data_IF_795386964338
#
_entry.id   IF_795386964338
#
_cell.length_a   1.000
_cell.length_b   1.000
_cell.length_c   1.000
_cell.angle_alpha   90.00
_cell.angle_beta   90.00
_cell.angle_gamma   90.00
#
_symmetry.space_group_name_H-M   'P 1'
#
loop_
_entity.id
_entity.type
_entity.pdbx_description
1 polymer ?
#
# COMPACT_ATOMS: atom_id res chain seq x y z
N UNK A 1 1.36 -19.80 23.12
CA UNK A 1 0.33 -18.58 22.54
C UNK A 1 -0.74 -19.46 22.73
N UNK A 2 -1.67 -19.91 23.53
CA UNK A 2 -2.55 -20.61 23.55
C UNK A 2 -4.06 -20.35 22.46
N UNK A 3 -4.96 -21.38 21.97
CA UNK A 3 -5.74 -21.43 21.09
C UNK A 3 -6.87 -20.34 21.19
N UNK A 4 -6.72 -19.59 22.79
CA UNK A 4 -7.78 -19.14 22.90
C UNK A 4 -7.87 -17.46 22.53
N UNK A 5 -6.49 -17.36 22.24
CA UNK A 5 -6.35 -15.62 21.78
C UNK A 5 -7.16 -15.24 20.55
N UNK A 6 -7.53 -16.53 19.67
CA UNK A 6 -8.36 -16.03 18.45
C UNK A 6 -9.51 -15.90 18.65
N UNK A 7 -9.94 -16.21 19.99
CA UNK A 7 -12.11 -15.52 20.75
C UNK A 7 -11.99 -13.94 20.79
N UNK A 8 -10.87 -13.57 21.22
CA UNK A 8 -10.76 -12.36 21.12
C UNK A 8 -10.39 -11.47 20.58
N UNK A 9 -9.74 -11.78 19.40
CA UNK A 9 -8.82 -11.18 18.70
C UNK A 9 -9.95 -10.96 17.74
N UNK A 10 -10.59 -10.86 16.85
CA UNK A 10 -12.26 -10.05 16.39
C UNK A 10 -12.69 -8.60 17.26
N UNK A 11 -12.51 -8.55 18.56
CA UNK A 11 -12.92 -7.71 19.17
C UNK A 11 -11.86 -6.81 19.17
N UNK A 12 -10.84 -7.16 18.89
CA UNK A 12 -9.80 -5.61 18.79
C UNK A 12 -9.39 -5.75 17.35
N UNK A 13 -8.85 -6.93 16.61
CA UNK A 13 -8.39 -6.59 15.15
C UNK A 13 -9.16 -7.00 14.06
N UNK A 14 -10.06 -7.77 14.09
CA UNK A 14 -11.49 -7.72 13.44
C UNK A 14 -11.44 -7.13 12.12
N UNK A 15 -11.57 -5.79 12.64
CA UNK A 15 -12.06 -4.85 11.61
C UNK A 15 -10.66 -4.36 10.59
N UNK A 16 -9.19 -4.30 11.45
CA UNK A 16 -8.00 -4.76 10.47
C UNK A 16 -7.69 -5.66 9.96
N UNK A 17 -7.87 -6.96 10.17
CA UNK A 17 -7.96 -8.10 9.43
C UNK A 17 -8.87 -8.10 7.78
N UNK A 18 -10.06 -7.25 8.26
CA UNK A 18 -11.02 -7.18 7.06
C UNK A 18 -10.70 -6.12 6.05
N UNK A 19 -9.81 -4.67 6.52
CA UNK A 19 -9.06 -4.03 6.14
C UNK A 19 -7.77 -4.71 5.01
N UNK A 20 -7.08 -5.13 5.74
CA UNK A 20 -6.13 -6.06 5.29
C UNK A 20 -6.41 -6.97 3.98
N UNK A 21 -7.17 -7.54 4.51
CA UNK A 21 -8.08 -8.51 3.49
C UNK A 21 -8.23 -8.28 2.13
N UNK A 22 -9.13 -6.64 2.11
CA UNK A 22 -9.96 -6.13 1.27
C UNK A 22 -8.67 -5.67 0.58
N UNK A 23 -7.50 -4.78 0.86
CA UNK A 23 -5.94 -4.48 0.08
C UNK A 23 -5.52 -5.90 -0.51
N UNK A 24 -5.26 -7.00 -0.09
CA UNK A 24 -5.07 -8.24 -0.64
C UNK A 24 -5.85 -8.08 -1.75
N UNK A 25 -7.28 -8.18 -1.86
CA UNK A 25 -7.83 -8.47 -3.16
C UNK A 25 -7.85 -7.38 -4.10
N UNK A 26 -7.20 -6.09 -3.70
CA UNK A 26 -7.23 -4.84 -4.64
C UNK A 26 -5.77 -5.40 -5.04
N UNK A 27 -4.94 -6.33 -4.80
CA UNK A 27 -3.69 -6.79 -5.54
C UNK A 27 -3.65 -6.86 -7.10
N UNK A 28 -3.20 -6.49 -8.14
CA UNK A 28 -3.17 -6.75 -9.57
C UNK A 28 -2.96 -8.42 -9.67
N UNK A 29 -4.34 -8.80 -10.66
CA UNK A 29 -3.88 -9.84 -10.94
C UNK A 29 -3.25 -10.22 -11.98
N UNK A 30 -3.12 -11.52 -12.52
CA UNK A 30 -2.10 -12.20 -13.69
C UNK A 30 -3.02 -11.41 -14.66
N UNK A 31 -4.13 -10.89 -15.11
CA UNK A 31 -4.70 -10.42 -15.98
C UNK A 31 -4.44 -8.96 -16.36
N UNK A 32 -4.47 -8.34 -15.24
CA UNK A 32 -3.66 -7.02 -15.34
C UNK A 32 -2.63 -6.90 -15.84
N UNK A 33 -1.44 -7.45 -15.50
CA UNK A 33 0.04 -7.85 -15.87
C UNK A 33 -0.07 -8.25 -17.24
N UNK A 34 -0.39 -8.93 -18.05
CA UNK A 34 -0.96 -9.54 -19.28
C UNK A 34 -1.38 -7.67 -20.11
N UNK A 35 -2.73 -7.34 -19.74
CA UNK A 35 -3.41 -6.08 -20.40
C UNK A 35 -1.84 -5.53 -20.21
N UNK A 36 -1.21 -4.96 -19.27
CA UNK A 36 -0.05 -3.84 -18.90
C UNK A 36 0.98 -4.00 -19.92
N UNK A 37 0.98 -5.05 -20.11
CA UNK A 37 2.51 -5.27 -20.78
C UNK A 37 2.19 -5.52 -22.53
N UNK A 38 0.99 -5.09 -23.04
CA UNK A 38 0.37 -5.06 -24.03
C UNK A 38 0.22 -3.50 -24.58
N UNK A 39 0.53 -2.47 -23.52
CA UNK A 39 0.65 -1.09 -23.48
C UNK A 39 1.68 -0.36 -24.17
N UNK A 40 1.45 0.71 -24.74
CA UNK A 40 2.87 0.88 -25.99
C UNK A 40 2.87 2.55 -24.97
N UNK A 41 1.90 2.65 -24.50
CA UNK A 41 2.24 4.22 -23.87
C UNK A 41 2.04 4.16 -22.13
N UNK A 42 2.88 5.25 -21.79
CA UNK A 42 2.58 5.50 -20.25
C UNK A 42 0.93 6.03 -19.81
N UNK A 43 0.38 6.80 -20.94
CA UNK A 43 -0.90 7.00 -20.56
C UNK A 43 -2.21 5.56 -20.85
N UNK A 44 -1.36 4.57 -21.87
CA UNK A 44 -2.19 3.56 -21.65
C UNK A 44 -2.23 2.93 -20.51
N UNK A 45 -0.60 3.03 -20.14
CA UNK A 45 -1.08 2.36 -18.62
C UNK A 45 -1.79 2.96 -17.53
N UNK A 46 -1.56 4.30 -17.26
CA UNK A 46 -2.30 4.98 -16.77
C UNK A 46 -3.99 4.79 -16.46
N UNK A 47 -4.55 4.58 -17.66
CA UNK A 47 -5.84 4.57 -18.11
C UNK A 47 -6.42 2.72 -17.46
N UNK A 48 -5.06 2.08 -17.54
CA UNK A 48 -5.50 0.67 -17.44
C UNK A 48 -5.68 0.64 -15.64
N UNK A 49 -4.62 1.00 -15.01
CA UNK A 49 -4.26 1.26 -13.79
C UNK A 49 -5.57 2.45 -12.90
N UNK A 50 -6.22 3.02 -13.46
CA UNK A 50 -7.42 4.20 -13.07
C UNK A 50 -8.12 3.06 -13.08
N UNK A 51 -8.61 1.92 -13.83
CA UNK A 51 -9.79 1.31 -13.81
C UNK A 51 -9.41 0.11 -12.53
N UNK A 52 -8.31 0.32 -11.56
CA UNK A 52 -8.43 -0.61 -10.72
C UNK A 52 -7.91 0.17 -9.33
N UNK A 53 -7.97 -0.23 -8.06
CA UNK A 53 -7.92 0.40 -6.76
C UNK A 53 -6.97 1.41 -6.61
N UNK A 54 -6.02 2.16 -7.67
CA UNK A 54 -5.14 2.98 -7.93
C UNK A 54 -5.60 4.53 -9.03
N UNK A 55 -7.26 4.12 -9.56
CA UNK A 55 -7.81 5.31 -9.79
C UNK A 55 -7.74 6.75 -9.16
N UNK A 56 -8.01 6.95 -8.03
CA UNK A 56 -8.18 8.08 -7.08
C UNK A 56 -6.92 8.64 -7.00
N UNK A 57 -5.70 8.24 -7.02
CA UNK A 57 -3.97 8.59 -6.40
C UNK A 57 -3.37 9.26 -8.28
N UNK A 58 -4.24 8.41 -9.53
CA UNK A 58 -3.56 8.70 -10.60
C UNK A 58 -4.33 9.61 -11.07
N UNK A 59 -5.90 9.62 -11.12
CA UNK A 59 -6.87 11.06 -11.91
C UNK A 59 -6.01 12.51 -12.06
N UNK A 60 -5.48 12.52 -10.75
CA UNK A 60 -4.76 14.34 -10.88
C UNK A 60 -3.35 14.36 -11.15
N UNK A 61 -2.77 13.15 -11.60
CA UNK A 61 -1.75 13.14 -12.22
C UNK A 61 -1.26 13.86 -13.64
N UNK A 62 -0.91 15.41 -14.18
CA UNK A 62 -0.87 16.16 -15.07
C UNK A 62 -0.10 15.24 -16.46
N UNK A 63 -0.42 15.62 -17.49
CA UNK A 63 0.69 15.23 -18.18
C UNK A 63 1.80 16.30 -19.23
N UNK A 64 3.19 16.38 -18.76
CA UNK A 64 3.52 14.80 -19.38
C UNK A 64 3.86 13.37 -18.24
N UNK A 65 3.25 12.52 -18.55
CA UNK A 65 3.61 11.67 -17.48
C UNK A 65 5.19 11.33 -17.37
N UNK A 66 5.69 10.98 -16.21
CA UNK A 66 6.89 10.44 -15.89
C UNK A 66 6.70 8.85 -15.16
N UNK A 67 7.22 8.35 -15.49
CA UNK A 67 7.39 6.87 -14.87
C UNK A 67 8.04 7.30 -13.30
N UNK A 68 8.39 8.22 -12.91
CA UNK A 68 8.70 8.57 -11.68
C UNK A 68 7.34 8.97 -10.96
N UNK A 69 7.01 10.02 -11.43
CA UNK A 69 5.70 10.63 -10.92
C UNK A 69 4.53 9.61 -10.79
N UNK A 70 4.28 8.97 -11.43
CA UNK A 70 3.41 7.60 -11.11
C UNK A 70 3.65 6.53 -9.96
N UNK A 71 5.19 5.87 -9.81
CA UNK A 71 5.77 5.37 -8.82
C UNK A 71 5.47 6.30 -7.47
N UNK A 72 5.43 7.21 -7.36
CA UNK A 72 5.59 8.22 -6.47
C UNK A 72 4.08 8.55 -6.48
N UNK A 73 3.26 8.13 -7.09
CA UNK A 73 1.67 8.12 -6.67
C UNK A 73 1.07 7.02 -6.04
N UNK A 74 1.71 5.64 -6.88
CA UNK A 74 1.60 4.23 -6.34
C UNK A 74 1.98 4.57 -4.95
N UNK A 75 3.10 4.50 -4.55
CA UNK A 75 3.89 4.60 -3.38
C UNK A 75 3.07 5.45 -2.30
N UNK A 76 2.14 6.56 -2.77
CA UNK A 76 1.60 7.28 -2.02
C UNK A 76 0.32 6.42 -1.76
N UNK A 77 -0.49 6.14 -2.22
CA UNK A 77 -1.61 5.20 -2.20
C UNK A 77 -0.98 3.84 -0.59
N UNK A 78 -0.31 3.39 -0.92
CA UNK A 78 0.15 2.34 0.28
C UNK A 78 0.80 2.97 1.17
N UNK A 79 1.89 4.11 1.62
CA UNK A 79 1.97 4.81 2.38
C UNK A 79 0.54 5.29 3.25
N UNK A 80 -0.71 5.47 2.84
CA UNK A 80 -1.98 6.11 2.97
C UNK A 80 -3.02 5.15 3.46
N UNK A 81 -3.00 3.66 3.02
CA UNK A 81 -3.00 2.69 3.67
C UNK A 81 -2.81 2.28 4.83
N UNK A 82 -1.24 2.63 4.53
CA UNK A 82 -0.67 2.00 5.83
C UNK A 82 -0.65 2.89 7.05
N UNK A 83 -0.51 4.28 7.02
CA UNK A 83 -1.13 5.14 7.95
C UNK A 83 -2.22 4.84 8.81
N UNK A 84 -3.71 4.55 7.97
CA UNK A 84 -4.96 4.58 8.27
C UNK A 84 -4.71 3.21 8.79
N UNK A 85 -4.46 1.77 8.64
CA UNK A 85 -3.71 1.14 9.61
C UNK A 85 -3.28 1.21 11.12
N UNK A 86 -2.22 1.94 10.79
CA UNK A 86 -1.61 2.11 12.03
C UNK A 86 -2.29 3.09 12.73
N UNK A 87 -2.81 4.02 12.35
CA UNK A 87 -4.18 5.00 13.43
C UNK A 87 -5.35 4.38 14.13
N UNK A 88 -5.71 2.65 12.81
CA UNK A 88 -6.97 2.27 13.82
C UNK A 88 -6.40 1.07 14.71
N UNK A 89 -4.86 0.85 14.46
CA UNK A 89 -4.58 -0.26 15.06
C UNK A 89 -3.87 0.11 16.87
N UNK A 90 -4.41 -0.63 18.04
CA UNK A 90 -3.93 -0.94 19.32
C UNK A 90 -3.00 -1.65 19.78
N UNK A 91 -2.44 -1.89 20.59
CA UNK A 91 -1.78 -2.95 21.25
C UNK A 91 -2.17 -4.09 21.39
N UNK A 92 -1.52 -4.75 20.61
CA UNK A 92 0.24 -5.61 20.73
C UNK A 92 -0.19 -5.01 19.39
N UNK A 93 -0.84 -4.80 18.21
CA UNK A 93 -0.49 -4.81 16.60
C UNK A 93 0.04 -3.33 16.49
N UNK A 94 -0.23 -2.50 16.92
CA UNK A 94 0.01 -1.08 16.66
C UNK A 94 1.68 -1.27 16.58
N UNK A 95 2.40 -1.72 18.00
CA UNK A 95 3.90 -2.05 17.88
C UNK A 95 4.46 -2.66 16.86
N UNK A 96 3.88 -3.99 17.05
CA UNK A 96 4.10 -4.84 15.60
C UNK A 96 4.81 -4.05 14.28
N UNK A 97 3.50 -2.73 13.72
CA UNK A 97 3.35 -2.41 12.69
C UNK A 97 4.62 -0.65 13.12
N UNK A 98 4.84 -0.46 13.93
CA UNK A 98 5.88 0.09 14.27
C UNK A 98 7.27 -0.34 14.09
N UNK A 99 7.28 -1.67 14.57
CA UNK A 99 8.42 -2.53 13.86
C UNK A 99 9.17 -2.74 12.73
N UNK A 100 7.38 -3.05 11.52
CA UNK A 100 7.99 -2.99 10.22
C UNK A 100 8.23 -1.89 9.73
N UNK A 101 7.95 -0.77 10.38
CA UNK A 101 8.58 0.91 10.02
C UNK A 101 9.95 1.22 10.12
N UNK A 102 10.60 0.04 11.32
CA UNK A 102 12.18 1.00 11.65
C UNK A 102 12.91 0.40 10.42
N UNK A 103 12.73 -0.34 9.67
CA UNK A 103 13.71 -0.52 8.44
C UNK A 103 14.02 0.38 7.32
N UNK A 104 12.78 1.12 7.44
CA UNK A 104 13.07 2.17 6.60
C UNK A 104 13.12 3.56 6.98
N UNK A 105 13.11 3.50 8.37
CA UNK A 105 13.84 5.00 9.10
C UNK A 105 15.13 4.62 9.43
N UNK A 106 15.63 3.24 9.43
CA UNK A 106 17.26 2.87 9.28
C UNK A 106 17.80 3.36 8.04
N UNK A 107 17.49 3.15 7.11
CA UNK A 107 17.82 3.57 5.48
C UNK A 107 17.69 4.72 5.70
N UNK A 108 16.65 5.69 5.93
CA UNK A 108 16.33 7.37 6.37
C UNK A 108 17.66 7.79 7.23
N UNK A 109 17.93 7.50 8.18
CA UNK A 109 18.70 7.66 8.95
C UNK A 109 20.40 7.57 8.31
N UNK A 110 20.51 5.80 8.03
CA UNK A 110 21.87 6.26 7.01
C UNK A 110 22.05 7.10 6.00
N UNK A 111 21.25 7.01 5.17
CA UNK A 111 21.32 8.11 4.16
C UNK A 111 21.79 9.54 3.96
N UNK A 112 20.61 10.06 5.37
CA UNK A 112 21.53 11.50 6.11
C UNK A 112 22.63 11.53 6.42
N UNK A 113 23.28 10.37 7.09
CA UNK A 113 24.94 10.50 7.59
C UNK A 113 25.91 10.37 6.65
N UNK A 114 25.34 10.02 5.48
CA UNK A 114 26.15 9.87 3.87
C UNK A 114 26.21 10.94 3.36
N UNK A 115 26.45 12.15 3.63
CA UNK A 115 26.39 13.76 3.46
C UNK A 115 27.43 14.51 4.37
#
# INVERSE_FOLDING_TARGET
>A
MYGLEALWFNAKDGYLEGIVRGHKSGLLSTSDYNNMCQCETLDDIKLHLTGTDYGPYLSNVPSPLSTTTLIEACTEKLVDDWHRMRCNADEPLATFLDFCTYGHMIDNVARADSF
#
